data_IF_557346113200
#
_entry.id   IF_557346113200
#
_cell.length_a   1.000
_cell.length_b   1.000
_cell.length_c   1.000
_cell.angle_alpha   90.00
_cell.angle_beta   90.00
_cell.angle_gamma   90.00
#
_symmetry.space_group_name_H-M   'P 1'
#
loop_
_entity.id
_entity.type
_entity.pdbx_description
1 polymer ?
#
# COMPACT_ATOMS: atom_id res chain seq x y z
N UNK A 1 31.33 41.40 21.27
CA UNK A 1 31.70 40.34 21.57
C UNK A 1 30.23 39.23 21.87
N UNK A 2 29.32 40.08 22.55
CA UNK A 2 27.90 38.76 22.74
C UNK A 2 27.55 38.30 21.60
N UNK A 3 26.89 39.81 20.66
CA UNK A 3 25.98 39.58 19.25
C UNK A 3 26.58 38.61 18.59
N UNK A 4 28.06 39.33 17.98
CA UNK A 4 28.63 37.70 17.32
C UNK A 4 28.58 36.59 17.62
N UNK A 5 28.84 36.43 18.92
CA UNK A 5 28.50 34.92 19.19
C UNK A 5 27.39 34.50 18.95
N UNK A 6 26.75 35.28 19.69
CA UNK A 6 25.37 35.08 19.33
C UNK A 6 24.33 34.38 17.96
N UNK A 7 24.97 35.76 16.91
CA UNK A 7 24.88 35.04 14.88
C UNK A 7 25.92 34.20 14.85
N UNK A 8 27.06 34.02 15.32
CA UNK A 8 27.39 32.37 14.87
C UNK A 8 26.78 31.25 15.22
N UNK A 9 26.81 31.44 16.74
CA UNK A 9 25.81 30.29 17.02
C UNK A 9 24.70 29.61 16.23
N UNK A 10 23.63 31.17 16.05
CA UNK A 10 22.06 31.00 15.36
C UNK A 10 22.68 30.42 14.27
N UNK A 11 23.97 30.63 13.10
CA UNK A 11 24.52 30.00 11.68
C UNK A 11 24.54 28.53 12.19
N UNK A 12 25.89 28.45 12.66
CA UNK A 12 26.03 26.78 13.19
C UNK A 12 24.75 26.11 13.25
N UNK A 13 23.61 26.66 14.24
CA UNK A 13 22.31 26.00 14.37
C UNK A 13 21.67 25.43 12.70
N UNK A 14 21.65 26.82 12.13
CA UNK A 14 21.01 26.69 11.16
C UNK A 14 21.73 26.03 9.79
N UNK A 15 23.02 25.98 9.64
CA UNK A 15 23.66 24.88 8.84
C UNK A 15 23.92 23.54 9.22
N UNK A 16 23.63 23.38 10.41
CA UNK A 16 23.15 21.55 11.05
C UNK A 16 21.98 21.38 10.94
N UNK A 17 20.84 21.65 10.97
CA UNK A 17 19.58 21.96 10.53
C UNK A 17 19.34 21.81 9.26
N UNK A 18 19.99 22.44 8.37
CA UNK A 18 20.05 22.16 6.47
C UNK A 18 20.98 20.84 6.35
N UNK A 19 21.95 20.69 6.68
CA UNK A 19 22.68 19.51 6.58
C UNK A 19 22.05 18.50 7.01
N UNK A 20 21.42 18.21 8.06
CA UNK A 20 20.73 17.07 8.49
C UNK A 20 19.33 16.98 7.08
N UNK A 21 18.80 17.77 7.41
CA UNK A 21 17.77 17.71 6.56
C UNK A 21 17.62 17.14 5.10
N UNK A 22 19.01 17.45 4.63
CA UNK A 22 18.93 17.71 3.16
C UNK A 22 19.33 15.59 3.55
N UNK A 23 20.00 15.22 4.63
CA UNK A 23 20.27 13.43 5.03
C UNK A 23 19.48 12.66 5.03
N UNK A 24 17.98 13.40 5.09
CA UNK A 24 16.80 12.91 5.85
C UNK A 24 15.62 12.57 3.64
N UNK A 25 15.70 14.11 3.43
CA UNK A 25 15.38 13.79 2.04
C UNK A 25 15.93 12.96 1.12
N UNK A 26 17.09 13.21 0.74
CA UNK A 26 18.03 11.93 0.09
C UNK A 26 19.06 10.88 0.48
N UNK A 27 18.16 9.71 0.70
CA UNK A 27 19.21 8.36 1.19
C UNK A 27 19.08 7.61 0.86
N UNK A 28 19.49 6.09 1.44
CA UNK A 28 19.50 4.90 0.68
C UNK A 28 18.04 4.34 0.35
N UNK A 29 17.20 4.77 0.98
CA UNK A 29 15.84 4.47 0.66
C UNK A 29 15.14 5.15 -0.47
N UNK A 30 16.16 6.09 -1.03
CA UNK A 30 15.21 7.76 -2.44
C UNK A 30 15.52 8.66 -1.34
N UNK A 31 14.66 9.74 -2.23
CA UNK A 31 14.29 10.95 -2.08
C UNK A 31 13.20 11.02 -2.13
N UNK A 32 12.49 11.80 -0.83
CA UNK A 32 11.55 12.18 -0.21
C UNK A 32 10.87 13.07 -1.15
N UNK A 33 9.58 12.17 -1.77
CA UNK A 33 8.68 13.13 -2.51
C UNK A 33 6.80 13.62 -1.96
N UNK A 34 6.47 14.43 -2.43
CA UNK A 34 4.94 14.69 -1.86
C UNK A 34 4.14 13.67 -2.89
N UNK A 35 3.48 12.48 -2.31
CA UNK A 35 2.66 11.74 -3.25
C UNK A 35 1.40 12.46 -3.49
N UNK A 36 1.01 13.29 -2.40
CA UNK A 36 -0.73 13.55 -2.29
C UNK A 36 -0.50 14.81 -1.34
N UNK A 37 -1.11 15.94 -1.54
CA UNK A 37 -1.63 17.14 -0.78
C UNK A 37 -3.04 16.77 0.14
N UNK A 38 -2.89 17.14 0.87
CA UNK A 38 -4.00 17.06 2.21
C UNK A 38 -5.71 18.01 1.61
N UNK A 39 -6.28 16.91 1.28
CA UNK A 39 -7.79 17.27 0.24
C UNK A 39 -8.48 17.00 1.03
N UNK A 40 -10.03 17.07 1.33
CA UNK A 40 -11.14 16.18 1.39
C UNK A 40 -11.64 15.71 0.20
N UNK A 41 -11.85 14.95 -0.20
CA UNK A 41 -11.55 14.00 -1.62
C UNK A 41 -11.71 12.73 -1.49
N UNK A 42 -12.76 11.84 -1.94
CA UNK A 42 -12.54 10.58 -2.17
C UNK A 42 -11.34 10.33 -2.86
N UNK A 43 -10.41 9.26 -2.39
CA UNK A 43 -8.81 9.37 -3.43
C UNK A 43 -9.23 8.28 -4.46
N UNK A 44 -8.51 8.81 -5.92
CA UNK A 44 -9.00 8.02 -7.23
C UNK A 44 -8.61 6.62 -7.12
N UNK A 45 -9.77 5.45 -7.32
CA UNK A 45 -9.42 4.02 -8.12
C UNK A 45 -10.38 3.83 -6.32
N UNK A 46 -11.57 4.55 -5.73
CA UNK A 46 -11.59 3.91 -4.52
C UNK A 46 -13.21 3.35 -5.32
N UNK A 47 -13.14 2.06 -4.18
CA UNK A 47 -13.94 1.13 -4.58
C UNK A 47 -14.53 0.36 -3.88
N UNK A 48 -15.76 0.16 -3.55
CA UNK A 48 -15.87 -1.30 -2.22
C UNK A 48 -16.42 -2.75 -3.32
N UNK A 49 -16.78 -3.85 -2.47
CA UNK A 49 -17.87 -4.91 -2.93
C UNK A 49 -18.66 -4.98 -2.66
N UNK A 50 -19.57 -3.83 -2.34
CA UNK A 50 -20.73 -3.54 -2.80
C UNK A 50 -21.23 -2.89 -4.10
N UNK A 51 -20.39 -2.00 -4.98
CA UNK A 51 -20.40 -1.58 -5.69
C UNK A 51 -20.91 -2.46 -7.01
N UNK A 52 -22.03 -1.75 -7.62
CA UNK A 52 -22.47 -2.25 -9.37
C UNK A 52 -21.11 -2.27 -9.90
N UNK A 53 -21.43 -3.41 -10.76
CA UNK A 53 -20.26 -3.51 -11.91
C UNK A 53 -20.43 -2.98 -12.89
N UNK A 54 -19.13 -2.01 -13.34
CA UNK A 54 -19.03 -1.23 -14.29
C UNK A 54 -18.97 -2.29 -15.85
N UNK A 55 -20.52 -2.70 -16.13
CA UNK A 55 -20.59 -3.38 -17.29
C UNK A 55 -19.34 -3.27 -18.78
N UNK A 56 -19.19 -1.91 -19.17
CA UNK A 56 -18.82 -1.68 -20.03
C UNK A 56 -17.29 -2.40 -19.64
N UNK A 57 -16.66 -2.48 -18.49
CA UNK A 57 -15.33 -3.42 -18.80
C UNK A 57 -15.20 -4.77 -19.16
N UNK A 58 -16.82 -5.45 -19.21
CA UNK A 58 -16.63 -6.99 -19.46
C UNK A 58 -17.68 -6.98 -20.77
N UNK A 59 -15.95 -7.69 -21.24
CA UNK A 59 -16.78 -7.90 -22.36
C UNK A 59 -17.45 -9.79 -22.68
N UNK A 60 -18.29 -9.80 -21.84
CA UNK A 60 -18.44 -10.81 -21.65
C UNK A 60 -19.84 -10.96 -20.49
N UNK A 61 -19.74 -12.45 -20.42
CA UNK A 61 -21.05 -12.89 -19.60
C UNK A 61 -20.16 -12.16 -18.45
N UNK A 62 -21.85 -11.92 -17.30
CA UNK A 62 -21.82 -10.90 -16.05
C UNK A 62 -21.18 -11.94 -15.15
N UNK A 63 -19.72 -11.71 -14.19
CA UNK A 63 -19.42 -12.78 -13.34
C UNK A 63 -20.16 -12.55 -12.06
N UNK A 64 -20.48 -13.96 -11.21
CA UNK A 64 -21.23 -14.02 -10.10
C UNK A 64 -21.12 -12.95 -8.80
N UNK A 65 -21.96 -12.70 -8.32
CA UNK A 65 -21.99 -11.78 -7.56
C UNK A 65 -22.15 -13.04 -5.99
N UNK A 66 -22.16 -13.87 -6.13
CA UNK A 66 -22.54 -14.38 -4.78
C UNK A 66 -21.55 -14.59 -3.85
N UNK A 67 -21.65 -14.11 -2.38
CA UNK A 67 -21.09 -13.52 -1.55
C UNK A 67 -19.94 -12.38 -1.60
N UNK A 68 -20.51 -11.10 -2.38
CA UNK A 68 -20.13 -9.96 -2.93
C UNK A 68 -20.40 -9.23 -1.37
N UNK A 69 -21.73 -9.16 -0.78
CA UNK A 69 -21.83 -8.38 0.34
C UNK A 69 -21.47 -8.84 1.52
N UNK A 70 -21.33 -10.13 1.94
CA UNK A 70 -20.84 -9.92 3.01
C UNK A 70 -19.25 -10.41 2.92
N UNK A 71 -18.92 -9.66 1.73
CA UNK A 71 -16.99 -9.73 1.96
C UNK A 71 -16.49 -8.32 2.32
N UNK A 72 -16.93 -7.38 2.83
CA UNK A 72 -16.79 -6.46 3.29
C UNK A 72 -15.61 -5.87 3.38
N UNK A 73 -15.13 -5.76 1.96
CA UNK A 73 -14.11 -5.11 1.58
C UNK A 73 -14.06 -3.69 0.82
N UNK A 74 -12.96 -3.19 0.49
CA UNK A 74 -13.01 -1.80 0.05
C UNK A 74 -11.33 -1.35 -0.69
N UNK A 75 -11.12 -0.54 -1.47
CA UNK A 75 -9.26 -0.39 -1.56
C UNK A 75 -9.64 1.05 -2.61
N UNK A 76 -8.33 1.58 -2.52
CA UNK A 76 -8.06 2.99 -3.37
C UNK A 76 -6.76 3.03 -3.40
N UNK A 77 -6.31 4.29 -4.12
CA UNK A 77 -5.18 4.72 -4.06
C UNK A 77 -4.26 4.87 -3.08
N UNK A 78 -3.33 5.50 -2.16
CA UNK A 78 -2.59 6.05 -1.58
C UNK A 78 -3.69 7.48 -1.35
N UNK A 79 -3.94 7.62 0.15
CA UNK A 79 -4.66 9.11 0.63
C UNK A 79 -4.27 9.76 1.47
N UNK A 80 -4.38 11.10 1.20
CA UNK A 80 -3.85 11.90 2.70
C UNK A 80 -4.95 11.89 3.79
N UNK A 81 -4.57 12.46 5.19
CA UNK A 81 -5.67 12.90 5.92
C UNK A 81 -6.82 12.83 5.92
N UNK A 82 -7.08 13.92 4.82
CA UNK A 82 -8.61 13.99 4.95
C UNK A 82 -9.37 13.16 3.53
N UNK A 83 -8.67 12.64 2.64
CA UNK A 83 -9.21 11.58 1.95
C UNK A 83 -9.51 10.46 2.99
N UNK A 84 -8.54 9.92 4.00
CA UNK A 84 -8.81 8.89 4.40
C UNK A 84 -10.26 8.86 5.36
N UNK A 85 -10.24 10.38 6.01
CA UNK A 85 -11.92 10.58 6.74
C UNK A 85 -13.01 10.37 6.00
N UNK A 86 -12.72 10.96 4.68
CA UNK A 86 -13.83 11.16 3.39
C UNK A 86 -14.18 9.25 3.12
N UNK A 87 -12.68 8.40 3.11
CA UNK A 87 -13.04 6.77 3.19
C UNK A 87 -13.85 6.30 4.01
N UNK A 88 -14.00 6.69 5.25
CA UNK A 88 -14.34 6.15 6.67
C UNK A 88 -15.48 6.54 6.69
N UNK A 89 -16.16 7.55 5.72
CA UNK A 89 -17.15 7.93 5.67
C UNK A 89 -18.65 6.89 4.74
N UNK A 90 -17.89 6.36 4.07
CA UNK A 90 -18.73 5.00 2.90
C UNK A 90 -17.79 3.81 3.46
N UNK A 91 -17.70 3.50 4.03
CA UNK A 91 -17.30 2.76 4.95
C UNK A 91 -18.87 1.80 5.94
N UNK A 92 -19.43 0.83 5.93
CA UNK A 92 -20.84 0.88 6.49
C UNK A 92 -20.51 0.40 8.13
N UNK A 93 -19.47 0.78 8.80
CA UNK A 93 -19.42 0.16 10.14
C UNK A 93 -18.27 0.78 10.33
N UNK A 94 -18.57 0.96 12.21
CA UNK A 94 -17.41 2.22 13.29
C UNK A 94 -15.96 1.93 12.59
N UNK A 95 -15.54 3.16 13.17
CA UNK A 95 -14.26 2.98 12.27
C UNK A 95 -13.03 2.33 12.80
N UNK A 96 -13.51 1.35 14.53
CA UNK A 96 -12.90 0.03 14.95
C UNK A 96 -12.77 -1.03 14.50
N UNK A 97 -13.97 -1.24 13.58
CA UNK A 97 -14.28 -2.52 12.72
C UNK A 97 -13.11 -2.48 11.62
N UNK A 98 -13.38 -0.96 11.03
CA UNK A 98 -11.98 -1.06 9.71
C UNK A 98 -10.83 -1.48 9.91
N UNK A 99 -10.25 -1.89 8.81
CA UNK A 99 -8.54 -2.11 9.06
C UNK A 99 -8.28 -1.71 7.59
N UNK A 100 -7.49 -0.45 7.95
CA UNK A 100 -6.70 0.01 6.87
C UNK A 100 -5.53 -1.25 6.59
N UNK A 101 -5.30 -1.91 5.74
CA UNK A 101 -4.33 -2.27 4.86
C UNK A 101 -3.62 -2.51 4.09
N UNK A 102 -2.39 -1.04 4.45
CA UNK A 102 -1.37 -1.03 3.65
C UNK A 102 -0.52 -1.84 2.82
N UNK A 103 -0.37 -1.58 2.25
CA UNK A 103 0.30 -2.98 1.05
C UNK A 103 1.43 -2.15 0.15
N UNK A 104 1.88 -0.96 1.32
CA UNK A 104 3.30 -0.84 0.47
C UNK A 104 4.73 -0.83 1.09
N UNK A 105 5.16 -1.43 0.31
CA UNK A 105 6.98 -1.78 0.83
C UNK A 105 8.06 -0.56 1.30
N UNK A 106 7.52 0.67 -0.14
CA UNK A 106 8.42 1.65 0.13
C UNK A 106 7.93 2.72 1.69
N UNK A 107 8.95 3.14 1.92
CA UNK A 107 8.94 4.07 3.00
C UNK A 107 7.70 5.04 2.87
N UNK A 108 7.18 5.60 3.59
CA UNK A 108 6.19 6.83 3.20
C UNK A 108 5.32 7.39 5.01
N UNK A 109 4.88 8.04 4.68
CA UNK A 109 3.91 9.07 5.89
C UNK A 109 3.38 9.69 5.37
N UNK A 110 3.44 10.73 6.57
CA UNK A 110 2.32 11.66 6.55
C UNK A 110 2.84 13.14 6.96
N UNK A 111 3.44 14.40 6.34
CA UNK A 111 3.84 15.98 6.37
C UNK A 111 2.28 16.73 6.61
N UNK A 112 2.13 17.46 7.77
CA UNK A 112 0.91 18.35 7.99
C UNK A 112 -0.39 17.37 7.43
N UNK A 113 -0.61 16.01 7.50
CA UNK A 113 -1.64 14.92 6.68
C UNK A 113 -1.66 15.00 5.18
N UNK A 114 -0.64 15.33 4.54
CA UNK A 114 -0.45 15.32 3.24
C UNK A 114 0.67 13.87 3.00
N UNK A 115 0.62 13.10 2.16
CA UNK A 115 1.70 11.95 1.98
C UNK A 115 2.57 12.17 1.37
N UNK A 116 3.48 11.24 2.13
CA UNK A 116 5.14 11.00 1.36
C UNK A 116 5.40 10.30 1.58
N UNK A 117 6.72 10.08 0.20
CA UNK A 117 7.15 8.60 0.07
C UNK A 117 8.92 8.93 -0.26
N UNK A 118 9.42 7.74 -0.07
CA UNK A 118 11.08 7.84 -0.55
C UNK A 118 10.91 7.19 -1.72
N UNK A 119 11.10 7.63 -2.67
CA UNK A 119 11.44 7.47 -4.04
C UNK A 119 12.78 7.01 -4.52
N UNK A 120 12.21 5.72 -4.94
CA UNK A 120 13.44 5.32 -6.03
C UNK A 120 13.24 4.82 -7.30
N UNK A 121 13.87 4.84 -8.06
CA UNK A 121 13.35 3.92 -9.50
C UNK A 121 12.64 2.52 -9.75
N UNK A 122 11.33 2.67 -10.27
CA UNK A 122 10.29 1.50 -9.82
C UNK A 122 10.08 1.36 -8.30
N UNK A 123 10.23 2.37 -7.75
CA UNK A 123 9.26 2.49 -6.34
C UNK A 123 9.99 1.31 -5.41
N UNK A 124 11.40 1.01 -5.43
CA UNK A 124 12.61 -0.44 -5.18
C UNK A 124 13.20 0.29 -3.92
N UNK A 125 12.58 1.38 -3.33
CA UNK A 125 13.78 1.97 -2.05
C UNK A 125 14.22 0.90 -1.22
N UNK A 126 13.07 -0.07 -1.15
CA UNK A 126 13.32 -0.96 -0.12
C UNK A 126 13.38 -2.30 -0.92
N UNK A 127 13.86 -2.87 -1.83
CA UNK A 127 13.31 -4.07 -2.60
C UNK A 127 14.69 -4.74 -1.80
N UNK A 128 13.91 -6.16 -1.72
CA UNK A 128 15.07 -7.13 -0.89
C UNK A 128 14.96 -6.83 1.01
N UNK A 129 14.54 -6.09 1.55
CA UNK A 129 14.75 -5.60 2.79
C UNK A 129 13.69 -5.89 3.33
N UNK A 130 14.09 -6.90 4.71
CA UNK A 130 13.03 -7.52 5.49
C UNK A 130 11.87 -6.68 5.99
N UNK A 131 10.96 -7.19 6.45
CA UNK A 131 9.27 -6.29 7.14
C UNK A 131 9.78 -5.36 8.25
N UNK A 132 10.46 -5.93 9.27
CA UNK A 132 10.57 -5.41 10.71
C UNK A 132 11.88 -4.32 10.31
N UNK A 133 13.04 -4.18 9.07
CA UNK A 133 13.64 -3.53 9.07
C UNK A 133 12.70 -2.22 8.06
N UNK A 134 12.41 -2.56 7.41
CA UNK A 134 11.65 -1.52 6.12
C UNK A 134 10.68 -0.54 7.62
N UNK A 135 9.58 -1.27 8.65
CA UNK A 135 9.09 -0.23 9.64
C UNK A 135 9.97 0.51 10.30
N UNK A 136 10.97 -0.20 10.45
CA UNK A 136 11.78 0.88 11.59
C UNK A 136 12.47 1.85 11.03
N UNK A 137 12.76 1.57 10.19
CA UNK A 137 13.44 2.58 9.30
C UNK A 137 12.70 3.73 8.59
N UNK A 138 11.43 3.56 8.76
CA UNK A 138 10.50 4.38 8.15
C UNK A 138 10.00 5.46 9.21
N UNK A 139 9.52 4.38 10.39
CA UNK A 139 9.43 5.03 11.65
C UNK A 139 10.89 6.05 11.94
N UNK A 140 11.96 5.29 11.88
CA UNK A 140 12.77 6.64 12.05
C UNK A 140 13.17 7.53 11.60
N UNK A 141 13.01 7.56 10.18
CA UNK A 141 12.75 8.64 8.90
C UNK A 141 11.34 9.73 9.24
N UNK A 142 10.69 9.54 9.85
CA UNK A 142 9.55 10.25 10.20
C UNK A 142 9.79 11.21 11.21
N UNK A 143 10.52 10.24 12.40
CA UNK A 143 10.96 11.01 13.36
C UNK A 143 12.01 12.01 12.98
N UNK A 144 12.81 11.95 12.37
CA UNK A 144 13.82 12.87 12.26
C UNK A 144 12.98 14.06 11.42
N UNK A 145 12.13 13.64 10.76
CA UNK A 145 11.65 14.97 10.08
C UNK A 145 10.42 15.68 10.97
N UNK A 146 10.10 14.89 11.79
CA UNK A 146 9.16 15.62 13.01
C UNK A 146 10.20 16.76 13.84
N UNK A 147 11.32 16.44 13.82
CA UNK A 147 12.66 17.00 14.68
C UNK A 147 12.51 18.47 14.47
N UNK A 148 13.06 18.73 12.94
CA UNK A 148 12.77 19.68 12.05
C UNK A 148 11.70 20.88 11.64
N UNK A 149 11.91 22.06 11.49
CA UNK A 149 10.80 22.99 11.17
C UNK A 149 10.59 22.97 9.88
N UNK A 150 11.67 22.50 8.91
CA UNK A 150 11.09 22.33 7.33
C UNK A 150 11.98 21.33 7.09
N UNK A 151 11.82 21.17 5.87
CA UNK A 151 12.06 19.70 5.29
C UNK A 151 12.22 20.10 3.61
N UNK A 152 13.26 19.44 2.83
CA UNK A 152 13.12 19.24 1.94
C UNK A 152 12.50 18.18 0.45
N UNK A 153 11.41 18.66 -0.20
CA UNK A 153 10.39 17.45 -1.00
C UNK A 153 11.80 17.60 -2.32
N UNK A 154 11.91 16.54 -3.22
CA UNK A 154 11.77 16.32 -3.81
C UNK A 154 10.59 16.44 -5.35
N UNK A 155 10.98 17.25 -6.35
CA UNK A 155 10.58 17.47 -7.52
C UNK A 155 10.09 16.51 -8.60
N UNK A 156 9.10 15.75 -8.87
CA UNK A 156 8.79 14.73 -9.93
C UNK A 156 8.55 15.48 -10.99
N UNK A 157 9.36 14.97 -12.17
CA UNK A 157 8.83 15.38 -13.61
C UNK A 157 8.08 15.06 -14.41
N UNK A 158 7.54 15.33 -15.74
CA UNK A 158 6.29 15.00 -16.26
C UNK A 158 6.01 13.26 -16.58
N UNK A 159 8.14 12.92 -16.55
CA UNK A 159 8.17 11.34 -16.80
C UNK A 159 7.82 10.98 -15.04
N UNK A 160 7.25 11.48 -14.47
CA UNK A 160 7.48 11.00 -13.18
C UNK A 160 8.76 10.14 -12.63
N UNK A 161 9.37 11.14 -12.50
CA UNK A 161 11.30 11.07 -12.04
C UNK A 161 11.51 12.39 -10.86
N UNK A 162 12.62 11.67 -10.04
CA UNK A 162 12.67 12.96 -9.56
C UNK A 162 14.02 13.54 -10.39
N UNK A 163 13.51 14.94 -10.46
CA UNK A 163 14.08 15.56 -11.47
C UNK A 163 15.71 16.29 -10.25
N UNK A 164 17.02 15.85 -10.69
CA UNK A 164 17.88 15.97 -9.57
C UNK A 164 18.13 17.59 -9.53
N UNK A 165 18.72 17.67 -8.29
CA UNK A 165 19.03 19.20 -7.71
C UNK A 165 17.71 19.79 -7.56
N UNK A 166 16.45 19.50 -8.10
CA UNK A 166 15.14 20.26 -7.45
C UNK A 166 14.24 20.23 -6.64
N UNK A 167 14.29 20.72 -5.62
CA UNK A 167 13.28 20.78 -4.54
C UNK A 167 12.62 21.88 -4.26
N UNK A 168 11.42 21.82 -3.41
CA UNK A 168 10.86 23.03 -2.58
C UNK A 168 10.81 22.48 -0.53
N UNK A 169 11.34 23.38 -0.19
CA UNK A 169 10.81 23.45 1.55
C UNK A 169 9.74 23.62 2.01
N UNK A 170 9.57 22.83 2.69
CA UNK A 170 8.16 22.17 2.93
C UNK A 170 8.11 22.61 4.34
N UNK A 171 7.03 23.23 5.27
CA UNK A 171 6.67 23.37 6.50
C UNK A 171 6.56 22.21 7.26
N UNK A 172 7.23 21.76 8.11
CA UNK A 172 6.44 20.39 9.32
C UNK A 172 6.18 21.12 10.84
N UNK A 173 4.87 21.15 10.81
CA UNK A 173 3.79 20.89 11.96
C UNK A 173 3.72 19.20 12.65
N UNK A 174 3.85 18.64 11.72
CA UNK A 174 3.64 17.00 11.99
C UNK A 174 4.28 16.31 11.58
N UNK A 175 4.99 15.18 11.67
CA UNK A 175 4.80 14.04 10.78
C UNK A 175 4.91 13.40 11.25
N UNK A 176 4.42 11.66 11.06
CA UNK A 176 3.49 10.82 11.43
C UNK A 176 3.56 9.67 10.61
N UNK A 177 3.35 8.18 10.81
CA UNK A 177 3.28 6.94 10.24
C UNK A 177 1.73 6.84 9.74
N UNK A 178 1.74 6.11 9.08
CA UNK A 178 0.65 5.93 8.61
C UNK A 178 -0.51 5.02 9.52
N UNK A 179 -0.07 3.85 10.21
CA UNK A 179 -0.19 3.50 11.84
C UNK A 179 -0.79 4.54 12.58
N UNK A 180 -0.09 5.86 13.10
CA UNK A 180 -0.29 6.62 13.87
C UNK A 180 -1.52 7.53 13.26
N UNK A 181 -1.38 7.94 11.88
CA UNK A 181 -2.90 8.49 11.39
C UNK A 181 -4.23 7.45 11.17
N UNK A 182 -3.98 6.32 11.09
CA UNK A 182 -5.55 5.10 11.11
C UNK A 182 -5.75 5.34 13.20
N UNK A 183 -4.98 5.20 13.73
CA UNK A 183 -5.22 5.29 15.38
C UNK A 183 -5.36 6.46 15.66
N UNK A 184 -5.33 8.09 14.65
CA UNK A 184 -6.13 8.84 15.19
C UNK A 184 -7.66 9.02 14.82
N UNK A 185 -7.74 7.91 13.70
CA UNK A 185 -8.84 8.14 13.22
C UNK A 185 -10.18 6.87 13.87
N UNK A 186 -9.23 6.29 14.88
CA UNK A 186 -9.97 5.24 15.49
C UNK A 186 -10.06 3.78 14.99
N UNK A 187 -9.55 3.78 13.85
CA UNK A 187 -9.70 2.95 13.03
C UNK A 187 -8.36 1.60 13.47
N UNK A 188 -8.29 0.87 12.50
CA UNK A 188 -7.36 -0.39 13.13
C UNK A 188 -5.79 -0.47 11.59
N UNK A 189 -4.74 -0.98 11.89
CA UNK A 189 -4.07 -1.06 11.03
C UNK A 189 -3.09 -2.10 10.75
N UNK A 190 -3.33 -2.96 9.31
CA UNK A 190 -2.06 -3.35 9.35
C UNK A 190 -1.06 -3.25 8.44
N UNK A 191 -0.49 -3.60 8.46
CA UNK A 191 1.30 -3.41 7.09
C UNK A 191 1.47 -4.59 6.92
N UNK A 192 1.84 -4.55 5.40
CA UNK A 192 2.39 -5.65 4.58
C UNK A 192 3.75 -5.20 3.56
N UNK A 193 4.52 -4.94 4.16
CA UNK A 193 5.98 -4.48 3.06
C UNK A 193 6.14 -5.39 1.80
N UNK A 194 4.76 -4.96 0.18
CA UNK A 194 5.09 -5.81 -0.48
C UNK A 194 6.33 -4.61 -1.77
N UNK A 195 7.07 -5.08 -2.34
CA UNK A 195 7.38 -4.56 -3.53
C UNK A 195 6.33 -4.00 -4.56
N UNK A 196 6.54 -3.18 -5.36
CA UNK A 196 6.16 -2.60 -6.15
C UNK A 196 6.04 -3.92 -7.63
N UNK A 197 5.27 -3.83 -8.12
CA UNK A 197 5.21 -4.51 -9.88
C UNK A 197 5.41 -6.27 -9.56
N UNK A 198 5.79 -6.49 -8.44
CA UNK A 198 5.76 -8.27 -8.25
C UNK A 198 4.99 -8.81 -7.84
N UNK A 199 5.10 -10.07 -7.27
CA UNK A 199 4.15 -11.62 -6.40
C UNK A 199 4.49 -11.27 -5.12
N UNK A 200 3.54 -11.16 -4.25
CA UNK A 200 3.35 -11.15 -3.36
C UNK A 200 4.59 -11.73 -2.43
N UNK A 201 5.45 -11.28 -1.63
CA UNK A 201 6.27 -12.07 -0.72
C UNK A 201 5.50 -13.15 0.16
N UNK A 202 6.03 -14.34 0.31
CA UNK A 202 5.51 -15.47 1.10
C UNK A 202 5.42 -14.95 2.44
N UNK A 203 6.30 -14.45 3.07
CA UNK A 203 6.14 -14.15 4.26
C UNK A 203 4.70 -13.06 4.90
N UNK A 204 4.85 -12.33 3.90
CA UNK A 204 4.05 -11.48 3.93
C UNK A 204 2.41 -11.17 3.96
N UNK A 205 2.08 -12.54 2.76
CA UNK A 205 1.37 -13.61 2.74
C UNK A 205 0.78 -14.68 3.89
N UNK A 206 1.80 -14.70 4.52
CA UNK A 206 1.71 -15.71 5.91
C UNK A 206 1.14 -14.71 6.92
N UNK A 207 2.02 -13.20 7.41
CA UNK A 207 1.54 -11.93 8.02
C UNK A 207 -0.13 -11.58 7.54
N UNK A 208 -0.47 -11.75 6.30
CA UNK A 208 -2.36 -11.65 5.98
C UNK A 208 -2.65 -12.57 6.41
N UNK A 209 -2.60 -13.99 6.57
CA UNK A 209 -3.34 -15.12 6.41
C UNK A 209 -3.36 -14.99 8.36
N UNK A 210 -2.48 -14.74 8.89
CA UNK A 210 -2.74 -14.56 10.41
C UNK A 210 -3.44 -13.90 11.29
N UNK A 211 -3.25 -12.39 10.30
CA UNK A 211 -4.09 -11.15 10.39
C UNK A 211 -5.82 -11.49 10.40
N UNK A 212 -6.16 -12.15 9.15
CA UNK A 212 -7.33 -12.38 8.57
C UNK A 212 -8.05 -13.41 9.59
N UNK A 213 -7.52 -14.70 9.74
CA UNK A 213 -8.00 -15.68 10.46
C UNK A 213 -8.47 -15.11 11.96
N UNK A 214 -7.62 -13.86 12.31
CA UNK A 214 -8.41 -13.44 13.47
C UNK A 214 -9.19 -12.76 13.40
N UNK A 215 -9.75 -11.99 12.47
CA UNK A 215 -10.66 -11.09 12.15
C UNK A 215 -11.98 -11.16 12.91
N UNK A 216 -12.61 -9.80 13.89
CA UNK A 216 -13.86 -10.16 14.34
C UNK A 216 -14.65 -10.37 13.48
N UNK A 217 -16.00 -10.65 13.34
CA UNK A 217 -17.50 -10.62 12.70
C UNK A 217 -17.73 -9.06 12.76
N UNK A 218 -17.63 -9.00 11.32
CA UNK A 218 -18.16 -7.73 10.92
C UNK A 218 -16.94 -6.30 10.51
N UNK A 219 -15.51 -7.32 10.65
CA UNK A 219 -14.47 -6.70 10.34
C UNK A 219 -14.87 -5.99 8.77
N UNK A 220 -14.55 -4.87 7.87
CA UNK A 220 -14.27 -4.31 7.17
C UNK A 220 -12.76 -4.37 6.89
N UNK A 221 -11.94 -4.68 5.47
CA UNK A 221 -10.71 -4.67 5.15
C UNK A 221 -10.52 -3.09 3.96
N UNK A 222 -10.05 -2.31 4.24
CA UNK A 222 -9.78 -1.02 3.52
C UNK A 222 -8.06 -1.69 2.89
N UNK A 223 -7.74 -2.24 1.38
CA UNK A 223 -6.49 -2.37 1.00
C UNK A 223 -6.48 -1.02 0.12
N UNK A 224 -4.79 -0.59 0.34
CA UNK A 224 -4.58 0.18 -0.71
C UNK A 224 -2.81 -0.08 -0.81
N UNK A 225 -2.65 0.77 -2.37
CA UNK A 225 -1.05 0.74 -2.03
C UNK A 225 -0.95 1.89 -2.66
N UNK A 226 0.18 2.75 -3.56
CA UNK A 226 0.10 3.60 -3.96
C UNK A 226 -0.71 4.30 -5.42
N UNK A 227 -1.22 3.47 -6.31
CA UNK A 227 -2.05 3.41 -7.05
C UNK A 227 -3.07 2.90 -6.92
N UNK A 228 -3.30 2.03 -5.60
CA UNK A 228 -4.68 1.42 -5.88
C UNK A 228 -5.04 0.64 -7.15
N UNK A 229 -3.74 -0.45 -7.56
CA UNK A 229 -4.24 -1.19 -8.58
C UNK A 229 -3.52 -2.58 -8.59
N UNK A 230 -2.23 -2.88 -8.67
CA UNK A 230 -1.35 -4.36 -8.77
C UNK A 230 -2.00 -4.60 -6.96
N UNK A 231 -1.15 -4.23 -6.34
CA UNK A 231 -1.34 -4.87 -5.21
C UNK A 231 -2.66 -5.14 -4.45
N UNK A 232 -3.13 -3.31 -4.96
CA UNK A 232 -4.54 -3.53 -3.92
C UNK A 232 -5.63 -4.79 -4.39
N UNK A 233 -5.72 -4.79 -5.87
CA UNK A 233 -6.65 -5.37 -6.41
C UNK A 233 -5.90 -7.17 -6.39
N UNK A 234 -4.79 -7.29 -6.06
CA UNK A 234 -4.69 -8.63 -5.78
C UNK A 234 -4.77 -9.31 -4.71
N UNK A 235 -4.89 -8.22 -3.74
CA UNK A 235 -4.88 -8.43 -2.12
C UNK A 235 -6.90 -8.52 -1.87
N UNK A 236 -7.58 -7.36 -2.57
CA UNK A 236 -8.67 -7.50 -2.44
C UNK A 236 -9.34 -8.94 -3.11
N UNK A 237 -8.66 -9.26 -4.25
CA UNK A 237 -8.83 -10.81 -4.99
C UNK A 237 -8.64 -11.98 -3.87
N UNK A 238 -7.42 -11.94 -3.21
CA UNK A 238 -7.01 -13.04 -2.00
C UNK A 238 -8.54 -12.93 -0.89
N UNK A 239 -8.60 -11.73 -0.15
CA UNK A 239 -9.85 -12.02 0.34
C UNK A 239 -10.81 -12.28 -0.02
N UNK A 240 -11.05 -12.41 -1.28
CA UNK A 240 -12.38 -12.56 -2.01
C UNK A 240 -12.28 -14.61 -1.93
N UNK A 241 -11.00 -14.89 -2.29
CA UNK A 241 -11.10 -15.84 -2.50
C UNK A 241 -10.93 -17.12 -1.06
N UNK A 242 -10.13 -16.08 -0.10
CA UNK A 242 -10.72 -17.29 1.23
C UNK A 242 -11.80 -16.79 1.81
N UNK A 243 -12.80 -16.19 1.31
CA UNK A 243 -14.06 -15.95 1.98
C UNK A 243 -14.89 -16.96 0.80
N UNK A 244 -14.98 -16.92 -0.30
CA UNK A 244 -15.81 -17.36 -1.40
C UNK A 244 -15.52 -18.16 -2.50
N UNK A 245 -13.94 -19.23 -2.71
CA UNK A 245 -13.41 -20.08 -3.04
C UNK A 245 -14.02 -21.74 -2.95
N UNK A 246 -15.21 -21.39 -2.06
CA UNK A 246 -15.89 -23.34 -2.20
C UNK A 246 -17.19 -22.93 -3.19
N UNK A 247 -17.39 -21.81 -3.22
CA UNK A 247 -18.32 -21.05 -4.29
C UNK A 247 -18.58 -20.38 -5.16
N UNK A 248 -17.35 -20.05 -5.36
CA UNK A 248 -17.35 -18.86 -6.93
C UNK A 248 -15.58 -19.40 -7.23
N UNK A 249 -16.05 -19.04 -8.83
CA UNK A 249 -14.72 -19.74 -9.78
C UNK A 249 -13.69 -18.62 -9.77
N UNK A 250 -12.97 -19.27 -9.96
CA UNK A 250 -11.53 -18.34 -9.84
C UNK A 250 -11.71 -17.02 -11.09
N UNK A 251 -11.86 -17.55 -12.04
CA UNK A 251 -12.65 -16.37 -13.08
C UNK A 251 -13.29 -15.41 -13.04
N UNK A 252 -14.50 -16.01 -11.91
CA UNK A 252 -15.52 -14.85 -11.37
C UNK A 252 -15.11 -13.93 -10.63
N UNK A 253 -14.39 -14.56 -9.58
CA UNK A 253 -13.56 -13.63 -8.35
C UNK A 253 -12.45 -12.90 -9.34
N UNK A 254 -11.88 -13.06 -10.45
CA UNK A 254 -10.75 -12.42 -10.82
C UNK A 254 -11.58 -10.99 -11.79
N UNK A 255 -13.01 -11.68 -12.35
CA UNK A 255 -13.67 -10.70 -13.21
C UNK A 255 -14.28 -9.70 -12.36
N UNK A 256 -14.65 -10.04 -11.19
CA UNK A 256 -15.83 -9.19 -10.65
C UNK A 256 -14.86 -8.13 -10.02
N UNK A 257 -13.61 -8.52 -9.51
CA UNK A 257 -12.67 -7.80 -8.98
C UNK A 257 -12.63 -6.62 -9.67
N UNK A 258 -12.25 -7.07 -10.77
CA UNK A 258 -11.99 -5.67 -12.40
C UNK A 258 -13.61 -5.36 -12.46
N UNK A 259 -14.47 -5.86 -12.31
CA UNK A 259 -15.71 -4.91 -12.65
C UNK A 259 -16.06 -3.84 -11.36
N UNK A 260 -15.61 -3.93 -10.54
CA UNK A 260 -15.49 -2.80 -9.58
C UNK A 260 -14.74 -2.39 -9.81
N UNK A 261 -14.22 -1.47 -10.28
CA UNK A 261 -12.58 -0.91 -10.71
C UNK A 261 -11.70 -1.22 -10.45
N UNK A 262 -11.00 -2.59 -10.21
CA UNK A 262 -9.94 -3.16 -9.99
C UNK A 262 -8.97 -3.14 -11.77
N UNK A 263 -8.10 -3.50 -11.15
CA UNK A 263 -7.28 -3.88 -12.68
C UNK A 263 -8.04 -5.82 -13.57
N UNK A 264 -7.71 -5.92 -14.52
CA UNK A 264 -7.91 -7.18 -14.84
C UNK A 264 -6.39 -7.97 -14.45
N UNK A 265 -6.32 -8.89 -13.26
CA UNK A 265 -5.37 -9.06 -12.89
C UNK A 265 -4.46 -10.44 -13.87
N UNK A 266 -5.25 -10.71 -14.56
CA UNK A 266 -4.93 -12.11 -16.20
C UNK A 266 -4.78 -11.19 -17.25
N UNK A 267 -5.01 -10.01 -17.16
CA UNK A 267 -4.44 -9.30 -18.25
C UNK A 267 -2.97 -9.18 -19.05
N UNK A 268 -2.46 -9.81 -20.00
CA UNK A 268 -1.12 -9.69 -20.83
C UNK A 268 -1.07 -8.38 -21.52
N UNK A 269 0.18 -7.77 -21.28
CA UNK A 269 0.25 -6.51 -22.53
C UNK A 269 1.37 -7.12 -23.17
N UNK A 270 1.28 -7.42 -24.28
CA UNK A 270 2.66 -7.72 -24.77
C UNK A 270 3.54 -6.42 -24.93
N UNK A 271 3.41 -5.24 -25.09
CA UNK A 271 4.23 -4.24 -25.44
C UNK A 271 4.80 -3.64 -24.14
N UNK A 272 4.28 -4.02 -22.75
CA UNK A 272 5.37 -3.85 -22.05
C UNK A 272 6.65 -5.02 -22.06
N UNK A 273 7.79 -3.84 -20.89
CA UNK A 273 9.29 -4.74 -20.89
C UNK A 273 9.08 -5.90 -20.33
N UNK A 274 9.91 -6.73 -20.87
CA UNK A 274 9.68 -8.70 -20.63
C UNK A 274 9.44 -8.75 -19.54
N UNK A 275 10.47 -7.82 -18.23
CA UNK A 275 10.65 -8.56 -16.58
C UNK A 275 9.25 -8.06 -16.16
N UNK A 276 7.99 -6.80 -16.71
CA UNK A 276 6.73 -6.83 -16.66
C UNK A 276 5.86 -7.72 -17.37
N UNK A 277 5.87 -8.37 -18.18
CA UNK A 277 5.53 -9.97 -18.72
C UNK A 277 5.34 -10.91 -17.86
N UNK A 278 6.76 -10.92 -17.41
CA UNK A 278 6.99 -12.00 -16.23
C UNK A 278 6.69 -11.98 -15.17
N UNK A 279 6.36 -10.84 -14.37
CA UNK A 279 5.99 -10.84 -12.97
C UNK A 279 4.32 -11.08 -12.78
N UNK A 280 3.52 -10.51 -14.51
CA UNK A 280 2.64 -10.68 -14.51
C UNK A 280 1.76 -12.13 -14.42
N UNK A 281 2.92 -13.17 -15.19
CA UNK A 281 2.79 -14.03 -15.47
C UNK A 281 3.09 -15.07 -13.65
N UNK A 282 4.05 -14.23 -13.19
CA UNK A 282 4.04 -15.26 -12.07
C UNK A 282 3.14 -14.50 -10.69
N UNK A 283 2.25 -13.40 -11.13
CA UNK A 283 0.98 -13.34 -10.39
C UNK A 283 0.01 -14.10 -10.57
N UNK A 284 -0.23 -14.41 -12.01
CA UNK A 284 -1.72 -15.05 -12.21
C UNK A 284 -0.98 -16.46 -12.27
N UNK A 285 -0.23 -17.25 -11.78
CA UNK A 285 0.43 -18.48 -11.62
C UNK A 285 0.21 -18.54 -9.38
N UNK A 286 0.42 -17.21 -9.26
CA UNK A 286 0.40 -17.15 -7.67
C UNK A 286 -0.86 -17.23 -7.08
N UNK A 287 -1.95 -16.31 -7.78
CA UNK A 287 -3.15 -16.12 -7.34
C UNK A 287 -4.15 -17.85 -8.00
N UNK A 288 -3.48 -18.62 -8.94
CA UNK A 288 -4.03 -19.89 -9.29
C UNK A 288 -3.73 -20.74 -8.08
N UNK A 289 -2.93 -20.62 -7.87
CA UNK A 289 -2.18 -21.74 -6.31
C UNK A 289 -2.93 -20.98 -5.23
N UNK A 290 -3.10 -19.77 -4.47
CA UNK A 290 -3.82 -19.47 -4.18
C UNK A 290 -5.18 -19.47 -3.73
N UNK A 291 -5.57 -19.71 -4.82
CA UNK A 291 -7.08 -19.64 -4.81
C UNK A 291 -7.61 -21.68 -4.99
N UNK A 292 -6.19 -22.61 -5.08
CA UNK A 292 -5.91 -23.66 -4.54
C UNK A 292 -6.10 -23.89 -2.95
N UNK A 293 -4.97 -23.26 -2.33
CA UNK A 293 -5.11 -22.81 -0.89
C UNK A 293 -5.88 -22.47 -0.40
N UNK A 294 -6.61 -21.44 -0.80
CA UNK A 294 -8.07 -20.91 -0.20
C UNK A 294 -9.32 -22.36 -0.10
N UNK A 295 -9.39 -22.85 -0.82
CA UNK A 295 -10.46 -23.78 -0.83
C UNK A 295 -9.83 -25.23 0.02
N UNK A 296 -8.71 -25.94 -0.13
CA UNK A 296 -7.96 -26.70 0.59
C UNK A 296 -7.95 -26.27 1.94
N UNK A 297 -8.27 -25.14 2.20
CA UNK A 297 -7.68 -24.56 3.51
C UNK A 297 -8.76 -23.86 4.20
N UNK A 298 -10.23 -24.03 4.02
CA UNK A 298 -10.98 -23.15 4.59
C UNK A 298 -10.76 -22.74 5.97
N UNK A 299 -10.16 -23.17 7.09
CA UNK A 299 -10.21 -22.73 7.87
C UNK A 299 -8.72 -22.02 8.47
N UNK A 300 -8.18 -22.30 7.69
CA UNK A 300 -6.41 -21.51 7.53
C UNK A 300 -5.77 -22.22 8.53
N UNK A 301 -5.70 -23.36 8.43
CA UNK A 301 -4.91 -24.13 9.70
C UNK A 301 -2.99 -24.61 9.32
N UNK A 302 -3.31 -23.98 7.98
CA UNK A 302 -1.76 -24.35 7.31
C UNK A 302 -1.49 -22.78 7.28
N UNK A 303 -0.48 -22.30 6.89
CA UNK A 303 0.41 -21.31 6.50
C UNK A 303 0.27 -21.67 5.26
N UNK A 304 -0.12 -19.84 4.35
CA UNK A 304 0.77 -20.25 3.16
C UNK A 304 1.60 -20.83 2.56
N UNK A 305 2.89 -20.69 3.33
CA UNK A 305 4.22 -21.12 3.29
C UNK A 305 4.27 -22.33 3.23
N UNK A 306 3.44 -23.42 4.40
CA UNK A 306 3.49 -24.39 5.05
C UNK A 306 2.73 -25.59 3.48
N UNK A 307 1.85 -24.80 3.23
CA UNK A 307 0.94 -25.91 2.29
C UNK A 307 1.41 -25.82 0.94
N UNK A 308 1.83 -24.65 0.45
CA UNK A 308 2.81 -23.96 -0.60
C UNK A 308 3.96 -25.39 -1.01
N UNK A 309 4.63 -25.46 0.22
CA UNK A 309 6.10 -26.55 0.26
C UNK A 309 5.82 -27.63 -0.15
N UNK A 310 4.26 -28.12 0.81
CA UNK A 310 3.89 -29.51 1.02
C UNK A 310 3.23 -30.00 -0.58
N UNK A 311 2.91 -29.12 -1.41
CA UNK A 311 2.03 -29.24 -2.53
C UNK A 311 3.27 -28.41 -3.65
N UNK A 312 4.89 -28.08 -3.67
CA UNK A 312 5.68 -27.84 -4.35
C UNK A 312 5.52 -27.00 -5.50
N UNK A 313 4.54 -25.51 -4.61
CA UNK A 313 4.10 -24.37 -5.46
C UNK A 313 5.53 -23.49 -4.98
N UNK A 314 5.56 -22.73 -6.16
CA UNK A 314 6.72 -21.54 -6.24
C UNK A 314 6.25 -20.52 -4.99
N UNK A 315 7.37 -20.26 -4.29
CA UNK A 315 7.36 -19.48 -3.13
C UNK A 315 7.81 -17.36 -3.54
N UNK A 316 7.30 -17.03 -3.50
CA UNK A 316 7.95 -15.78 -3.99
C UNK A 316 8.77 -15.45 -2.77
N UNK A 317 9.97 -15.06 -3.34
CA UNK A 317 11.18 -14.38 -2.13
C UNK A 317 11.57 -12.88 -2.45
N UNK A 318 10.85 -12.07 -3.03
CA UNK A 318 10.97 -10.68 -3.35
C UNK A 318 9.49 -9.97 -3.37
#
# INVERSE_FOLDING_TARGET
MKIAKFLLLLMVLCFTATAYSATVTDNEHGVLKLDRKNTDLLPDNFRTSGYAFEKELLQGAEPSRIGMEELNISGSKAFSELEYAEIIKHIPVKPELIYDVDLRGESHGYINGSVVSWYKANDWGNKGRAHNEIVRNEKKLLAEIAAVPFINIGILGANKEIIQGRQYTWPVESAITEQAMAEKHGTKYLRLTLTDHLTPHHAEVDRFIRFYKNLPQGAWLHFHCFAGKGRTTTFMAMADMLKNADKVSFNDIIMRQFAIGGINLTAYNPNKPQWRQTAVNERIAFLKSFYRYAKENPKLQKSWTQWATENKMPLAVE
#
